data_IF_559563017602
#
_entry.id   IF_559563017602
#
_cell.length_a   1.000
_cell.length_b   1.000
_cell.length_c   1.000
_cell.angle_alpha   90.00
_cell.angle_beta   90.00
_cell.angle_gamma   90.00
#
_symmetry.space_group_name_H-M   'P 1'
#
loop_
_entity.id
_entity.type
_entity.pdbx_description
1 polymer ?
#
# COMPACT_ATOMS: atom_id res chain seq x y z
N UNK A 1 -20.01 31.64 1.70
CA UNK A 1 -19.16 30.66 0.31
C UNK A 1 -18.67 31.02 -0.66
N UNK A 2 -17.29 30.16 -0.33
CA UNK A 2 -16.88 29.11 0.01
C UNK A 2 -15.24 28.79 0.12
N UNK A 3 -14.75 27.83 1.03
CA UNK A 3 -13.41 27.64 1.27
C UNK A 3 -13.08 27.01 -0.44
N UNK A 4 -11.64 27.02 -0.64
CA UNK A 4 -10.74 26.37 -1.64
C UNK A 4 -9.27 26.46 -1.18
N UNK A 5 -9.25 25.77 0.03
CA UNK A 5 -7.62 25.48 -0.15
C UNK A 5 -7.98 23.46 -0.43
N UNK A 6 -7.38 22.94 -1.62
CA UNK A 6 -7.05 21.80 -2.02
C UNK A 6 -6.14 21.86 -2.46
N UNK A 7 -4.88 21.30 -1.00
CA UNK A 7 -3.43 20.48 -1.24
C UNK A 7 -3.59 19.33 -2.02
N UNK A 8 -3.54 19.08 -3.57
CA UNK A 8 -3.00 17.73 -3.88
C UNK A 8 -2.22 17.69 -3.99
N UNK A 9 -2.10 16.49 -2.88
CA UNK A 9 -0.72 15.64 -2.93
C UNK A 9 -0.59 14.92 -4.57
N UNK A 10 0.27 14.94 -5.15
CA UNK A 10 0.51 14.37 -5.97
C UNK A 10 1.38 13.49 -5.85
N UNK A 11 0.65 11.84 -5.46
CA UNK A 11 1.85 10.46 -5.19
C UNK A 11 1.70 10.23 -6.06
N UNK A 12 3.23 10.32 -6.86
CA UNK A 12 3.93 9.40 -8.03
C UNK A 12 4.15 7.96 -8.10
N UNK A 13 3.38 7.56 -8.10
CA UNK A 13 3.32 5.74 -7.86
C UNK A 13 2.16 5.16 -9.01
N UNK A 14 3.09 4.50 -10.00
CA UNK A 14 2.21 3.73 -10.67
C UNK A 14 2.09 3.98 -12.33
N UNK A 15 2.53 5.08 -12.56
CA UNK A 15 2.70 5.07 -13.96
C UNK A 15 3.35 4.01 -15.13
N UNK A 16 2.58 3.23 -15.83
CA UNK A 16 3.12 2.71 -16.68
C UNK A 16 3.89 3.59 -18.07
N UNK A 17 5.17 3.52 -17.56
CA UNK A 17 6.08 4.41 -18.71
C UNK A 17 6.39 3.70 -20.21
N UNK A 18 5.42 4.14 -21.12
CA UNK A 18 5.37 3.67 -22.11
C UNK A 18 7.09 4.48 -22.86
N UNK A 19 8.13 3.23 -23.04
CA UNK A 19 9.36 3.54 -23.19
C UNK A 19 9.55 4.58 -24.67
N UNK A 20 8.43 3.99 -25.64
CA UNK A 20 8.71 4.53 -26.77
C UNK A 20 8.05 5.95 -26.52
N UNK A 21 7.51 6.63 -25.53
CA UNK A 21 6.51 7.80 -25.62
C UNK A 21 6.76 8.13 -23.76
N UNK A 22 7.63 8.58 -23.42
CA UNK A 22 7.56 8.91 -21.99
C UNK A 22 7.23 10.17 -21.75
N UNK A 23 6.34 10.31 -20.70
CA UNK A 23 6.24 12.00 -19.95
C UNK A 23 7.45 12.90 -19.32
N UNK A 24 6.93 14.36 -19.73
CA UNK A 24 8.06 15.26 -19.18
C UNK A 24 7.66 14.76 -17.74
N UNK A 25 8.64 15.66 -16.76
CA UNK A 25 8.25 15.48 -15.38
C UNK A 25 6.94 16.89 -15.22
N UNK A 26 6.70 17.06 -16.53
CA UNK A 26 5.44 18.32 -16.30
C UNK A 26 3.78 17.50 -17.05
N UNK A 27 4.06 16.14 -16.80
CA UNK A 27 3.12 15.34 -17.23
C UNK A 27 2.63 15.36 -18.66
N UNK A 28 3.03 16.27 -19.03
CA UNK A 28 2.71 16.07 -20.92
C UNK A 28 3.68 15.10 -21.66
N UNK A 29 3.10 14.57 -23.47
CA UNK A 29 4.03 13.70 -23.64
C UNK A 29 5.53 14.51 -24.03
N UNK A 30 6.61 14.03 -23.65
CA UNK A 30 8.18 14.31 -24.29
C UNK A 30 8.32 14.17 -25.72
N UNK A 31 9.01 14.92 -26.50
CA UNK A 31 8.73 15.04 -27.24
C UNK A 31 10.16 14.76 -28.27
N UNK A 32 10.19 13.76 -28.98
CA UNK A 32 11.45 13.03 -29.95
C UNK A 32 12.34 14.01 -30.24
N UNK A 33 13.80 14.67 -29.99
CA UNK A 33 14.76 15.66 -30.77
C UNK A 33 15.67 15.24 -31.44
N UNK A 34 16.70 15.65 -31.98
CA UNK A 34 18.05 15.51 -32.58
C UNK A 34 19.15 16.51 -32.72
N UNK A 35 20.24 15.92 -31.44
CA UNK A 35 20.91 17.17 -31.48
C UNK A 35 21.57 17.00 -32.60
N UNK A 36 21.96 18.76 -32.63
CA UNK A 36 22.45 18.74 -34.06
C UNK A 36 24.20 18.84 -34.59
N UNK A 37 24.99 18.66 -33.29
CA UNK A 37 25.93 18.06 -33.48
C UNK A 37 26.39 16.55 -33.67
N UNK A 38 25.83 16.16 -32.59
CA UNK A 38 26.15 14.09 -32.66
C UNK A 38 25.31 13.45 -33.59
N UNK A 39 24.13 13.78 -34.66
CA UNK A 39 22.94 13.87 -34.77
C UNK A 39 21.98 12.89 -33.56
N UNK A 40 22.08 12.44 -32.32
CA UNK A 40 21.97 11.65 -31.28
C UNK A 40 20.08 12.39 -31.08
N UNK A 41 19.86 11.04 -30.82
CA UNK A 41 18.19 11.78 -30.73
C UNK A 41 17.91 11.78 -29.04
N UNK A 42 16.95 12.50 -28.49
CA UNK A 42 16.29 12.31 -27.26
C UNK A 42 15.27 12.58 -26.69
N UNK A 43 14.92 12.27 -25.74
CA UNK A 43 13.40 13.02 -25.37
C UNK A 43 13.67 14.21 -24.78
N UNK A 44 12.49 15.49 -24.83
CA UNK A 44 12.89 16.45 -24.47
C UNK A 44 11.32 17.23 -23.75
N UNK A 45 11.00 18.20 -22.83
CA UNK A 45 10.06 18.82 -22.64
C UNK A 45 9.22 19.55 -23.97
N UNK A 46 8.20 19.54 -24.08
CA UNK A 46 7.83 20.31 -25.49
C UNK A 46 7.89 21.76 -25.58
N UNK A 47 7.41 22.41 -24.05
CA UNK A 47 7.52 23.60 -23.39
C UNK A 47 8.83 24.00 -23.18
N UNK A 48 10.20 23.43 -23.76
CA UNK A 48 11.10 23.87 -23.49
C UNK A 48 11.63 25.20 -24.32
N UNK A 49 10.89 25.59 -25.46
CA UNK A 49 11.21 26.65 -26.32
C UNK A 49 10.25 28.05 -25.48
N UNK A 50 9.68 27.81 -24.65
CA UNK A 50 8.76 29.00 -24.06
C UNK A 50 9.41 29.67 -22.68
N UNK A 51 10.29 28.62 -22.23
CA UNK A 51 11.59 29.10 -21.18
C UNK A 51 10.32 28.02 -20.34
N UNK A 52 8.99 27.51 -19.92
CA UNK A 52 8.65 26.92 -19.29
C UNK A 52 8.50 25.38 -19.29
N UNK A 53 9.79 25.04 -19.89
CA UNK A 53 10.10 23.76 -19.80
C UNK A 53 10.24 23.28 -18.57
N UNK A 54 10.02 22.12 -18.30
CA UNK A 54 10.33 21.32 -16.57
C UNK A 54 11.59 20.78 -16.47
N UNK A 55 12.66 20.68 -17.58
CA UNK A 55 14.18 20.43 -17.38
C UNK A 55 14.17 18.47 -18.27
N UNK A 56 13.05 18.11 -18.56
CA UNK A 56 12.91 16.75 -18.55
C UNK A 56 13.66 16.63 -19.77
N UNK A 57 14.77 15.53 -19.69
CA UNK A 57 15.76 15.37 -20.83
C UNK A 57 16.03 14.11 -20.68
N UNK A 58 15.91 12.86 -21.73
CA UNK A 58 16.09 11.57 -21.65
C UNK A 58 16.84 10.95 -23.21
N UNK A 59 17.85 10.34 -23.26
CA UNK A 59 18.68 10.05 -24.67
C UNK A 59 17.47 8.87 -25.04
N UNK A 60 17.44 8.79 -25.74
CA UNK A 60 16.57 7.83 -27.20
C UNK A 60 17.32 6.32 -26.67
N UNK A 61 18.60 6.52 -27.02
CA UNK A 61 19.45 5.39 -26.71
C UNK A 61 19.44 4.24 -25.42
N UNK A 62 19.79 5.17 -24.74
CA UNK A 62 18.95 5.13 -23.21
C UNK A 62 18.03 3.94 -23.06
N UNK A 63 16.89 4.24 -23.26
CA UNK A 63 15.78 4.16 -23.59
C UNK A 63 15.62 2.68 -24.39
N UNK A 64 16.30 2.19 -25.23
CA UNK A 64 16.77 1.04 -26.24
C UNK A 64 16.99 -0.22 -25.41
N UNK A 65 18.56 0.52 -24.61
CA UNK A 65 19.81 -0.29 -23.49
C UNK A 65 18.48 -0.69 -22.37
N UNK A 66 17.52 -0.15 -21.91
CA UNK A 66 16.73 -0.45 -21.09
C UNK A 66 16.04 -2.01 -21.81
N UNK A 67 16.32 -1.94 -22.82
CA UNK A 67 14.62 -2.94 -23.95
C UNK A 67 15.40 -4.04 -24.21
N UNK A 68 16.98 -3.87 -24.27
CA UNK A 68 17.27 -4.94 -25.25
C UNK A 68 18.77 -6.06 -23.94
N UNK A 69 18.84 -4.87 -22.53
CA UNK A 69 19.12 -6.02 -21.69
C UNK A 69 17.76 -6.70 -21.15
N UNK A 70 17.10 -6.72 -21.17
CA UNK A 70 15.17 -7.67 -21.17
C UNK A 70 15.93 -9.02 -20.95
N UNK A 71 17.00 -9.45 -20.87
CA UNK A 71 17.46 -10.77 -20.80
C UNK A 71 17.87 -10.58 -18.60
N UNK A 72 17.82 -9.14 -18.32
CA UNK A 72 18.19 -8.78 -17.13
C UNK A 72 16.92 -9.03 -15.53
N UNK A 73 15.83 -8.47 -17.04
CA UNK A 73 14.74 -8.30 -16.41
C UNK A 73 13.70 -9.42 -15.74
N UNK A 74 14.39 -10.62 -16.01
CA UNK A 74 14.05 -11.83 -15.34
C UNK A 74 14.10 -11.77 -14.10
N UNK A 75 15.29 -11.25 -13.91
CA UNK A 75 15.66 -11.03 -11.83
C UNK A 75 14.96 -10.32 -11.27
N UNK A 76 14.09 -9.80 -11.53
CA UNK A 76 13.82 -8.67 -10.92
C UNK A 76 12.24 -9.11 -10.93
N UNK A 77 11.46 -9.92 -11.80
CA UNK A 77 10.35 -10.22 -11.56
C UNK A 77 10.16 -11.54 -10.07
N UNK A 78 11.01 -12.37 -10.22
CA UNK A 78 11.53 -13.13 -9.25
C UNK A 78 11.86 -12.30 -7.55
N UNK A 79 11.95 -11.03 -7.54
CA UNK A 79 12.39 -10.34 -6.75
C UNK A 79 10.84 -9.58 -5.94
N UNK A 80 9.91 -9.37 -7.41
CA UNK A 80 8.93 -9.12 -7.11
C UNK A 80 7.75 -10.00 -6.44
N UNK A 81 7.74 -11.13 -7.13
CA UNK A 81 6.97 -12.85 -7.05
C UNK A 81 7.25 -13.34 -5.27
N UNK A 82 8.87 -12.75 -5.05
CA UNK A 82 8.89 -13.42 -3.94
C UNK A 82 8.57 -12.51 -2.78
N UNK A 83 8.55 -11.30 -3.09
CA UNK A 83 7.81 -10.39 -1.80
C UNK A 83 6.65 -10.18 -1.86
N UNK A 84 5.72 -10.77 -3.00
CA UNK A 84 4.20 -11.04 -3.24
C UNK A 84 3.82 -12.45 -2.24
N UNK A 85 4.69 -13.01 -2.28
CA UNK A 85 4.58 -14.27 -1.66
C UNK A 85 5.25 -14.32 -0.32
N UNK A 86 5.22 -13.62 0.61
CA UNK A 86 6.04 -13.04 1.60
C UNK A 86 4.96 -12.52 2.03
N UNK A 87 4.42 -11.37 1.48
CA UNK A 87 3.04 -10.45 1.80
C UNK A 87 1.75 -11.67 2.07
N UNK A 88 1.89 -12.41 0.99
CA UNK A 88 0.90 -14.03 1.14
C UNK A 88 1.08 -14.67 2.32
N UNK A 89 2.20 -14.93 2.58
CA UNK A 89 2.57 -15.55 3.97
C UNK A 89 2.11 -14.61 5.34
N UNK A 90 2.74 -13.58 5.08
CA UNK A 90 2.35 -12.73 6.24
C UNK A 90 0.54 -12.23 6.89
N UNK A 91 0.04 -12.52 5.46
CA UNK A 91 -1.20 -12.25 6.14
C UNK A 91 -2.04 -13.38 6.16
N UNK A 92 -1.49 -14.82 5.47
CA UNK A 92 -1.94 -15.48 6.32
C UNK A 92 -1.63 -15.84 8.15
N UNK A 93 -0.40 -15.22 8.33
CA UNK A 93 -0.07 -15.53 9.72
C UNK A 93 -1.20 -14.50 10.44
N UNK A 94 -1.26 -13.87 9.81
CA UNK A 94 -2.50 -12.03 11.11
C UNK A 94 -3.39 -12.73 10.48
N UNK A 95 -4.05 -13.57 9.77
CA UNK A 95 -5.41 -14.11 9.56
C UNK A 95 -5.79 -14.57 11.41
N UNK A 96 -4.57 -16.04 10.80
CA UNK A 96 -4.82 -16.84 12.02
C UNK A 96 -4.55 -16.16 13.44
N UNK A 97 -3.61 -15.60 13.29
CA UNK A 97 -3.58 -14.70 14.86
C UNK A 97 -5.14 -13.83 15.58
N UNK A 98 -5.56 -12.95 14.22
CA UNK A 98 -6.78 -12.93 14.18
C UNK A 98 -7.94 -14.12 15.13
N UNK A 99 -7.76 -14.90 14.30
CA UNK A 99 -8.72 -15.87 14.45
C UNK A 99 -8.28 -16.22 16.32
N UNK A 100 -6.90 -16.38 16.92
CA UNK A 100 -6.75 -17.03 17.81
C UNK A 100 -6.81 -16.06 18.77
N UNK A 101 -6.62 -14.55 18.78
CA UNK A 101 -7.12 -14.02 19.74
C UNK A 101 -8.48 -13.95 19.39
N UNK A 102 -9.63 -13.64 18.62
CA UNK A 102 -11.17 -13.69 19.09
C UNK A 102 -10.97 -14.84 20.01
N UNK A 103 -11.23 -15.93 19.71
CA UNK A 103 -11.56 -17.49 20.26
C UNK A 103 -11.11 -16.95 22.22
N UNK A 104 -9.31 -16.95 22.21
CA UNK A 104 -9.26 -16.45 23.90
C UNK A 104 -9.91 -15.25 24.35
N UNK A 105 -10.34 -14.03 23.54
CA UNK A 105 -11.89 -13.08 24.35
C UNK A 105 -12.29 -13.49 24.46
N UNK A 106 -13.05 -14.32 23.57
CA UNK A 106 -14.57 -15.06 23.98
C UNK A 106 -14.23 -16.22 25.04
N UNK A 107 -13.46 -17.00 25.21
CA UNK A 107 -13.22 -17.50 26.24
C UNK A 107 -13.18 -16.90 27.84
N UNK A 108 -12.14 -15.72 27.67
CA UNK A 108 -12.09 -15.14 28.92
C UNK A 108 -13.70 -14.74 29.64
N UNK A 109 -14.25 -14.03 28.38
CA UNK A 109 -15.60 -13.16 28.45
C UNK A 109 -16.16 -14.34 28.92
N UNK A 110 -16.43 -15.82 28.52
CA UNK A 110 -17.53 -16.82 29.35
C UNK A 110 -17.27 -17.23 30.58
N UNK A 111 -15.50 -17.44 30.58
CA UNK A 111 -14.88 -17.43 31.86
C UNK A 111 -15.82 -16.64 33.32
N UNK A 112 -15.61 -15.57 32.62
CA UNK A 112 -15.65 -13.85 33.47
C UNK A 112 -17.49 -13.74 34.25
N UNK A 113 -18.47 -14.54 32.77
CA UNK A 113 -19.99 -14.06 32.96
C UNK A 113 -20.05 -15.37 33.89
N UNK A 114 -19.33 -16.65 33.60
CA UNK A 114 -19.46 -17.92 34.26
C UNK A 114 -19.48 -17.99 35.83
N UNK A 115 -18.18 -16.93 36.50
CA UNK A 115 -18.25 -16.83 37.50
C UNK A 115 -19.39 -16.01 38.19
N UNK A 116 -19.76 -14.95 37.35
CA UNK A 116 -20.47 -13.55 37.94
C UNK A 116 -21.86 -14.52 38.17
N UNK A 117 -22.55 -15.36 37.44
CA UNK A 117 -23.56 -15.87 37.63
C UNK A 117 -23.49 -17.00 39.07
N UNK A 118 -22.54 -17.39 39.05
CA UNK A 118 -21.92 -18.45 39.98
C UNK A 118 -22.19 -17.67 41.43
N UNK A 119 -20.98 -16.74 41.56
CA UNK A 119 -21.35 -15.86 42.57
C UNK A 119 -22.65 -15.15 43.02
N UNK A 120 -23.40 -14.84 41.73
CA UNK A 120 -24.72 -14.17 41.82
C UNK A 120 -26.07 -15.19 42.79
N UNK A 121 -25.76 -16.57 42.33
CA UNK A 121 -26.49 -17.90 42.68
C UNK A 121 -26.44 -18.51 43.71
N UNK A 122 -24.68 -17.98 44.21
CA UNK A 122 -24.39 -18.05 45.98
C UNK A 122 -24.62 -17.28 46.85
N UNK A 123 -24.48 -16.26 46.32
CA UNK A 123 -25.47 -14.75 47.14
C UNK A 123 -26.59 -15.11 47.50
N UNK A 124 -27.95 -15.36 46.19
CA UNK A 124 -29.17 -15.68 46.24
C UNK A 124 -29.21 -16.55 47.22
N UNK A 125 -28.29 -17.82 46.93
CA UNK A 125 -28.95 -19.27 48.24
C UNK A 125 -28.31 -18.75 49.42
N UNK A 126 -27.46 -17.56 50.03
CA UNK A 126 -27.01 -17.32 51.00
C UNK A 126 -28.03 -16.93 51.86
N UNK A 127 -28.88 -15.48 51.10
CA UNK A 127 -29.82 -14.94 51.37
C UNK A 127 -30.75 -15.61 51.70
N UNK A 128 -31.34 -16.72 51.38
CA UNK A 128 -32.24 -17.69 50.95
C UNK A 128 -32.08 -18.12 51.92
N UNK A 129 -30.82 -18.87 53.04
CA UNK A 129 -31.00 -19.43 53.99
C UNK A 129 -30.88 -18.68 55.46
N UNK A 130 -30.25 -16.98 55.20
CA UNK A 130 -30.58 -16.46 56.40
C UNK A 130 -31.76 -15.79 56.48
N UNK A 131 -33.09 -15.97 55.94
CA UNK A 131 -33.70 -15.04 55.86
C UNK A 131 -34.82 -16.78 56.32
N UNK A 132 -35.30 -17.88 56.14
CA UNK A 132 -35.45 -18.50 56.54
C UNK A 132 -35.26 -19.31 57.93
N UNK A 133 -33.92 -18.94 58.50
CA UNK A 133 -33.28 -19.13 59.97
C UNK A 133 -33.93 -17.65 60.85
N UNK A 134 -34.58 -16.86 60.09
CA UNK A 134 -35.04 -15.49 60.75
C UNK A 134 -36.46 -15.46 61.45
N UNK A 135 -37.13 -16.61 60.19
CA UNK A 135 -38.08 -16.79 60.54
C UNK A 135 -38.56 -17.18 61.71
#
# INVERSE_FOLDING_TARGET
MANDMSASSSSALGRKVNPYNPNCLCGAKARLCTTRDSGRQFYGCQRWKDGLGCGYFLWKDDVVAFHENNEAYLGVNGSMESTIHELERLMSVMQLDIETIKQVLESEAKEKMFWKRMWQGLLIFILAVVIVKKL
#
